data_IF_047391170370
#
_entry.id   IF_047391170370
#
_cell.length_a   1.000
_cell.length_b   1.000
_cell.length_c   1.000
_cell.angle_alpha   90.00
_cell.angle_beta   90.00
_cell.angle_gamma   90.00
#
_symmetry.space_group_name_H-M   'P 1'
#
loop_
_entity.id
_entity.type
_entity.pdbx_description
1 polymer ?
#
# COMPACT_ATOMS: atom_id res chain seq x y z
N UNK A 1 48.13 -44.28 -29.20
CA UNK A 1 47.77 -44.48 -28.00
C UNK A 1 47.62 -42.88 -27.03
N UNK A 2 48.25 -41.42 -27.50
CA UNK A 2 48.16 -40.61 -26.49
C UNK A 2 47.04 -39.62 -27.36
N UNK A 3 46.58 -39.58 -28.63
CA UNK A 3 45.57 -39.26 -28.94
C UNK A 3 44.17 -39.43 -28.83
N UNK A 4 44.37 -40.74 -28.60
CA UNK A 4 42.90 -41.24 -27.95
C UNK A 4 42.68 -40.98 -26.91
N UNK A 5 43.38 -40.78 -25.78
CA UNK A 5 43.49 -40.32 -24.59
C UNK A 5 43.14 -38.71 -24.42
N UNK A 6 44.11 -38.01 -25.39
CA UNK A 6 43.74 -36.39 -25.47
C UNK A 6 42.12 -36.56 -25.79
N UNK A 7 41.22 -37.14 -27.08
CA UNK A 7 40.19 -36.97 -27.21
C UNK A 7 39.22 -37.77 -25.90
N UNK A 8 39.35 -38.31 -24.97
CA UNK A 8 38.54 -39.02 -24.15
C UNK A 8 38.79 -37.83 -22.83
N UNK A 9 39.40 -36.87 -22.56
CA UNK A 9 39.62 -35.79 -21.92
C UNK A 9 39.30 -34.91 -21.95
N UNK A 10 39.23 -34.57 -23.51
CA UNK A 10 38.21 -33.37 -23.89
C UNK A 10 36.66 -33.66 -24.00
N UNK A 11 36.18 -34.95 -24.48
CA UNK A 11 34.71 -35.46 -23.87
C UNK A 11 34.46 -35.20 -22.90
N UNK A 12 35.18 -35.44 -21.49
CA UNK A 12 35.38 -35.27 -20.09
C UNK A 12 35.43 -33.96 -19.76
N UNK A 13 35.83 -32.91 -20.29
CA UNK A 13 35.67 -31.20 -19.88
C UNK A 13 34.43 -31.17 -20.76
N UNK A 14 34.35 -31.48 -21.71
CA UNK A 14 33.01 -30.82 -22.51
C UNK A 14 31.91 -31.24 -21.59
N UNK A 15 31.60 -32.31 -20.90
CA UNK A 15 30.87 -33.30 -20.25
C UNK A 15 30.69 -32.09 -18.51
N UNK A 16 31.43 -32.27 -18.39
CA UNK A 16 31.65 -31.37 -17.09
C UNK A 16 31.49 -29.64 -17.13
N UNK A 17 31.61 -29.24 -18.26
CA UNK A 17 31.53 -27.56 -18.70
C UNK A 17 29.94 -27.72 -19.13
N UNK A 18 29.40 -28.08 -19.55
CA UNK A 18 27.91 -28.59 -19.73
C UNK A 18 27.16 -28.55 -18.58
N UNK A 19 27.60 -29.63 -17.64
CA UNK A 19 27.03 -29.93 -16.39
C UNK A 19 27.08 -28.51 -15.48
N UNK A 20 27.73 -27.91 -15.20
CA UNK A 20 28.32 -26.32 -14.80
C UNK A 20 27.61 -25.25 -15.14
N UNK A 21 27.08 -25.45 -16.66
CA UNK A 21 26.24 -24.23 -16.97
C UNK A 21 25.03 -24.80 -16.58
N UNK A 22 24.36 -25.81 -16.81
CA UNK A 22 22.99 -26.55 -16.48
C UNK A 22 22.94 -25.71 -14.67
N UNK A 23 23.73 -26.06 -13.60
CA UNK A 23 23.36 -25.70 -12.75
C UNK A 23 23.34 -23.90 -12.60
N UNK A 24 24.24 -23.10 -13.35
CA UNK A 24 24.24 -21.99 -13.16
C UNK A 24 23.02 -21.46 -13.50
N UNK A 25 22.34 -21.86 -14.79
CA UNK A 25 20.93 -21.23 -15.59
C UNK A 25 20.24 -21.53 -14.33
N UNK A 26 19.84 -23.19 -14.02
CA UNK A 26 19.33 -23.37 -12.70
C UNK A 26 19.28 -22.43 -11.16
N UNK A 27 20.39 -22.20 -11.24
CA UNK A 27 20.51 -21.18 -9.90
C UNK A 27 20.08 -20.09 -10.31
N UNK A 28 20.16 -19.30 -11.74
CA UNK A 28 19.54 -18.34 -12.18
C UNK A 28 18.58 -17.94 -12.09
N UNK A 29 17.83 -19.12 -12.80
CA UNK A 29 15.85 -19.08 -12.73
C UNK A 29 15.80 -19.32 -11.35
N UNK A 30 15.83 -19.79 -10.70
CA UNK A 30 15.59 -19.65 -9.20
C UNK A 30 15.91 -18.48 -8.44
N UNK A 31 16.38 -17.96 -8.82
CA UNK A 31 16.99 -16.50 -8.17
C UNK A 31 16.13 -15.69 -8.63
N UNK A 32 15.50 -15.04 -9.76
CA UNK A 32 14.72 -14.78 -10.68
C UNK A 32 13.26 -15.03 -10.02
N UNK A 33 13.15 -15.93 -9.54
CA UNK A 33 11.81 -16.30 -9.06
C UNK A 33 11.33 -16.26 -7.61
N UNK A 34 12.44 -16.63 -7.05
CA UNK A 34 12.47 -16.02 -5.51
C UNK A 34 12.65 -14.41 -5.60
N UNK A 35 13.48 -13.78 -6.28
CA UNK A 35 12.95 -12.36 -6.19
C UNK A 35 11.43 -11.58 -6.79
N UNK A 36 10.78 -12.09 -7.98
CA UNK A 36 9.52 -11.86 -8.02
C UNK A 36 8.43 -12.45 -7.19
N UNK A 37 8.81 -13.43 -6.13
CA UNK A 37 7.80 -13.44 -5.21
C UNK A 37 8.13 -12.54 -4.14
N UNK A 38 9.36 -12.38 -4.10
CA UNK A 38 9.61 -11.43 -3.15
C UNK A 38 9.06 -9.65 -3.04
N UNK A 39 8.93 -9.87 -4.14
CA UNK A 39 8.62 -8.29 -4.78
C UNK A 39 7.30 -8.37 -4.96
N UNK A 40 6.18 -9.60 -5.23
CA UNK A 40 4.74 -9.66 -5.16
C UNK A 40 4.71 -9.69 -3.63
N UNK A 41 4.99 -10.52 -3.01
CA UNK A 41 4.42 -10.36 -1.42
C UNK A 41 4.37 -8.94 -0.91
N UNK A 42 5.87 -8.46 -1.08
CA UNK A 42 6.08 -6.95 -0.90
C UNK A 42 4.55 -5.96 -1.56
N UNK A 43 4.62 -6.17 -2.69
CA UNK A 43 3.68 -5.35 -3.27
C UNK A 43 2.11 -5.74 -3.34
N UNK A 44 1.78 -6.58 -2.22
CA UNK A 44 0.41 -7.01 -2.08
C UNK A 44 0.27 -6.61 -0.71
N UNK A 45 -0.93 -5.76 -0.48
CA UNK A 45 -1.16 -5.03 0.60
C UNK A 45 -1.86 -6.25 1.87
N UNK A 46 -1.76 -6.26 3.06
CA UNK A 46 -2.59 -7.14 3.60
C UNK A 46 -3.61 -6.73 4.83
N UNK A 47 -4.45 -5.93 3.69
CA UNK A 47 -5.86 -5.45 4.45
C UNK A 47 -6.54 -5.02 2.71
N UNK A 48 -7.50 -5.32 3.00
CA UNK A 48 -8.30 -5.39 1.19
C UNK A 48 -8.32 -3.78 1.50
N UNK A 49 -8.09 -3.15 -0.29
CA UNK A 49 -8.00 -1.81 -0.38
C UNK A 49 -9.29 -1.13 -1.22
N UNK A 50 -9.96 -0.41 -0.93
CA UNK A 50 -11.40 -0.07 -1.21
C UNK A 50 -11.73 1.24 -0.60
N UNK A 51 -12.69 2.14 -1.83
CA UNK A 51 -13.31 3.11 -1.74
C UNK A 51 -14.84 3.23 -2.46
N UNK A 52 -15.53 3.10 -1.35
CA UNK A 52 -17.15 2.69 -1.34
C UNK A 52 -18.04 4.01 -0.67
N UNK A 53 -17.42 4.92 -0.01
CA UNK A 53 -17.89 6.15 -0.30
C UNK A 53 -18.90 6.74 -0.81
N UNK A 54 -19.84 7.13 -0.57
CA UNK A 54 -20.52 7.86 -1.87
C UNK A 54 -21.33 8.74 -1.40
N UNK A 55 -21.94 10.20 -1.77
CA UNK A 55 -22.51 11.19 -1.42
C UNK A 55 -23.71 11.51 -1.31
N UNK A 56 -25.02 11.69 -0.97
CA UNK A 56 -26.13 12.40 -2.07
C UNK A 56 -26.16 13.73 -1.90
N UNK A 57 -27.04 14.47 -2.06
CA UNK A 57 -27.49 16.01 -2.75
C UNK A 57 -27.44 16.45 -1.58
N UNK A 58 -27.37 16.17 -0.37
CA UNK A 58 -27.55 17.07 1.20
C UNK A 58 -26.00 16.48 1.57
N UNK A 59 -24.91 16.29 0.57
CA UNK A 59 -23.91 15.44 1.54
C UNK A 59 -23.75 15.01 2.23
N UNK A 60 -24.59 13.79 2.69
CA UNK A 60 -24.39 13.20 3.72
C UNK A 60 -23.99 11.32 3.01
N UNK A 61 -23.06 11.33 3.43
CA UNK A 61 -21.94 10.04 3.46
C UNK A 61 -22.55 8.70 3.54
N UNK A 62 -22.18 7.52 3.10
CA UNK A 62 -22.48 6.00 3.13
C UNK A 62 -21.51 5.19 2.70
N UNK A 63 -21.24 3.86 3.03
CA UNK A 63 -20.54 3.00 2.85
C UNK A 63 -19.66 3.40 3.30
N UNK A 64 -18.17 2.91 2.71
CA UNK A 64 -16.63 2.83 3.82
C UNK A 64 -15.54 3.13 2.91
N UNK A 65 -14.31 3.53 3.49
CA UNK A 65 -13.32 3.68 2.48
C UNK A 65 -11.79 2.82 3.53
N UNK A 66 -10.80 1.87 2.91
CA UNK A 66 -10.05 1.13 3.43
C UNK A 66 -9.02 2.00 3.05
N UNK A 67 -7.60 2.65 3.04
CA UNK A 67 -6.91 2.33 2.28
C UNK A 67 -5.27 2.61 3.01
N UNK A 68 -4.21 2.37 2.29
CA UNK A 68 -3.24 2.42 3.00
C UNK A 68 -2.12 3.82 2.97
N UNK A 69 -1.63 4.26 3.95
CA UNK A 69 -1.32 5.40 4.21
C UNK A 69 0.28 5.34 3.33
N UNK A 70 -0.20 6.19 2.49
CA UNK A 70 1.26 6.82 1.45
C UNK A 70 1.95 7.86 1.85
N UNK A 71 3.35 8.27 1.75
CA UNK A 71 3.99 9.11 2.05
C UNK A 71 4.04 9.47 0.73
N UNK A 72 3.47 9.84 -0.39
CA UNK A 72 3.71 9.68 -1.51
C UNK A 72 4.64 11.11 -1.97
N UNK A 73 4.79 12.17 -1.24
CA UNK A 73 5.36 13.57 -1.68
C UNK A 73 6.80 13.65 -1.01
N UNK A 74 6.76 12.64 0.01
CA UNK A 74 8.53 12.16 0.48
C UNK A 74 8.46 10.50 1.14
N UNK A 75 8.30 10.07 -0.21
CA UNK A 75 8.94 8.48 -0.43
C UNK A 75 9.75 7.82 1.12
N UNK A 76 11.05 9.02 0.55
CA UNK A 76 11.88 8.49 1.56
C UNK A 76 11.77 8.03 3.37
N UNK A 77 10.87 8.97 3.20
CA UNK A 77 10.02 8.89 4.80
C UNK A 77 9.12 7.80 5.11
N UNK A 78 8.97 6.92 4.27
CA UNK A 78 7.79 5.76 4.39
C UNK A 78 8.35 4.46 5.14
N UNK A 79 7.73 4.38 6.18
CA UNK A 79 8.57 3.39 7.13
C UNK A 79 8.74 1.91 6.23
N UNK A 80 9.69 0.81 6.53
CA UNK A 80 9.62 -0.42 5.45
C UNK A 80 9.17 -1.28 6.09
N UNK A 81 8.89 -1.29 7.29
CA UNK A 81 8.64 -2.55 8.31
C UNK A 81 6.90 -2.32 9.15
N UNK A 82 6.59 -1.06 9.09
CA UNK A 82 5.17 -1.02 9.27
C UNK A 82 4.36 -0.43 8.19
N UNK A 83 3.35 -1.41 8.00
CA UNK A 83 1.97 -0.87 7.38
C UNK A 83 1.15 -0.15 7.74
N UNK A 84 0.54 1.06 7.24
CA UNK A 84 -0.51 1.70 7.78
C UNK A 84 -1.27 2.19 7.25
N UNK A 85 -2.72 1.45 7.57
CA UNK A 85 -4.20 1.92 6.70
C UNK A 85 -5.05 2.45 8.00
N UNK A 86 -5.60 3.13 6.88
CA UNK A 86 -7.19 4.22 7.48
C UNK A 86 -8.27 3.51 7.20
N UNK A 87 -9.03 3.31 8.18
CA UNK A 87 -10.38 3.06 7.45
C UNK A 87 -11.81 4.39 8.13
N UNK A 88 -12.15 5.03 7.34
CA UNK A 88 -13.17 6.14 7.23
C UNK A 88 -14.41 5.59 7.06
N UNK A 89 -15.24 5.15 8.33
CA UNK A 89 -16.95 5.63 8.10
C UNK A 89 -17.70 6.57 8.73
N UNK A 90 -18.65 6.63 7.71
CA UNK A 90 -19.66 7.93 7.81
C UNK A 90 -20.77 7.06 9.52
N UNK A 91 -20.79 8.22 10.06
CA UNK A 91 -21.81 7.77 10.93
C UNK A 91 -23.05 7.89 10.95
N UNK A 92 -24.44 7.58 11.73
CA UNK A 92 -25.77 8.32 11.47
C UNK A 92 -25.71 9.27 12.44
N UNK A 93 -24.85 9.51 13.15
CA UNK A 93 -24.72 10.66 13.78
C UNK A 93 -24.20 11.34 13.47
N UNK A 94 -24.81 13.20 14.04
CA UNK A 94 -24.58 14.59 13.66
C UNK A 94 -24.34 15.52 14.94
N UNK A 95 -23.18 16.46 14.34
CA UNK A 95 -23.02 17.10 15.37
C UNK A 95 -23.66 18.49 15.43
N UNK A 96 -23.75 19.35 16.80
CA UNK A 96 -24.46 20.54 16.95
C UNK A 96 -24.64 21.34 15.93
N UNK A 97 -24.33 21.30 14.84
CA UNK A 97 -24.41 22.45 13.61
C UNK A 97 -25.06 21.36 12.43
N UNK A 98 -25.61 20.32 12.41
CA UNK A 98 -26.48 19.03 11.98
C UNK A 98 -25.42 18.58 10.76
N UNK A 99 -24.08 18.38 10.82
CA UNK A 99 -23.17 17.80 10.36
C UNK A 99 -22.74 16.52 10.37
N UNK A 100 -22.69 15.90 9.17
CA UNK A 100 -22.55 13.90 10.04
C UNK A 100 -21.39 13.63 10.89
N UNK A 101 -21.20 13.28 11.53
CA UNK A 101 -19.65 12.78 11.99
C UNK A 101 -19.24 11.58 11.30
N UNK A 102 -17.79 11.43 10.69
CA UNK A 102 -17.55 10.30 10.72
C UNK A 102 -16.55 9.66 11.64
N UNK A 103 -16.01 8.21 11.21
CA UNK A 103 -15.24 7.89 12.13
C UNK A 103 -13.49 7.53 11.85
N UNK A 104 -12.90 7.29 12.05
CA UNK A 104 -11.66 7.12 11.61
C UNK A 104 -10.84 5.76 12.68
N UNK A 105 -10.51 4.92 11.84
CA UNK A 105 -9.93 3.15 12.65
C UNK A 105 -8.16 3.33 12.13
N UNK A 106 -7.42 3.54 12.88
CA UNK A 106 -5.96 3.05 12.48
C UNK A 106 -5.94 1.49 12.26
N UNK A 107 -5.48 1.19 11.40
CA UNK A 107 -4.73 -0.05 11.35
C UNK A 107 -3.69 -0.58 11.43
N UNK A 108 -2.54 -1.31 11.52
CA UNK A 108 -1.30 -1.16 11.56
C UNK A 108 -0.74 -2.66 11.61
N UNK A 109 0.27 -2.84 10.30
CA UNK A 109 0.89 -4.33 10.45
C UNK A 109 1.93 -3.85 10.59
N UNK A 110 3.20 -4.55 11.36
CA UNK A 110 4.52 -4.92 11.87
C UNK A 110 5.00 -5.79 11.75
N UNK A 111 5.99 -5.93 10.59
CA UNK A 111 6.61 -7.42 10.10
C UNK A 111 5.90 -8.10 10.14
N UNK A 112 5.99 -9.54 10.88
CA UNK A 112 4.49 -10.76 10.54
C UNK A 112 3.99 -11.00 12.18
N UNK A 113 3.66 -9.48 12.62
CA UNK A 113 2.46 -9.35 13.85
C UNK A 113 1.56 -9.49 13.43
N UNK A 114 0.45 -10.05 14.06
CA UNK A 114 -1.01 -9.98 13.53
C UNK A 114 -1.03 -8.23 13.61
N UNK A 115 -2.45 -8.25 12.57
CA UNK A 115 -3.02 -6.82 12.10
C UNK A 115 -3.55 -6.32 13.88
N UNK A 116 -3.16 -5.24 13.49
CA UNK A 116 -4.19 -4.26 14.90
C UNK A 116 -4.55 -3.10 14.14
N UNK A 117 -5.76 -3.51 15.34
CA UNK A 117 -6.69 -2.17 15.00
C UNK A 117 -6.86 -1.35 16.13
N UNK A 118 -6.78 0.43 15.83
CA UNK A 118 -6.97 1.41 16.93
C UNK A 118 -8.65 1.79 17.15
N UNK A 119 -8.83 2.38 18.49
CA UNK A 119 -9.86 2.49 18.99
C UNK A 119 -10.57 3.75 17.79
N UNK A 120 -11.92 3.79 17.83
CA UNK A 120 -12.49 4.44 16.46
C UNK A 120 -12.13 6.24 17.09
N UNK A 121 -11.34 7.12 16.24
CA UNK A 121 -11.61 8.74 16.56
C UNK A 121 -12.59 9.12 15.92
N UNK A 122 -13.71 9.73 16.69
CA UNK A 122 -14.14 10.94 15.88
C UNK A 122 -14.00 12.20 14.98
N UNK A 123 -14.24 11.89 13.19
CA UNK A 123 -14.11 13.42 12.85
C UNK A 123 -15.21 13.94 12.36
N UNK A 124 -14.86 15.22 12.46
CA UNK A 124 -15.96 16.17 12.64
C UNK A 124 -15.61 16.69 10.82
N UNK A 125 -16.79 17.14 10.35
CA UNK A 125 -16.91 18.24 9.17
C UNK A 125 -16.40 19.61 8.94
N UNK A 126 -15.64 19.68 8.99
CA UNK A 126 -14.62 21.16 8.88
C UNK A 126 -15.68 21.97 7.86
N UNK A 127 -14.99 21.55 6.22
CA UNK A 127 -16.09 22.10 5.54
C UNK A 127 -16.29 21.34 4.38
N UNK A 128 -17.56 21.76 3.45
CA UNK A 128 -17.69 21.17 1.81
C UNK A 128 -17.53 22.30 1.00
N UNK A 129 -16.51 22.44 0.58
CA UNK A 129 -16.51 22.83 -0.85
C UNK A 129 -16.42 22.44 -2.02
N UNK A 130 -16.99 22.53 -3.09
CA UNK A 130 -16.90 22.11 -4.59
C UNK A 130 -17.26 20.42 -4.62
N UNK A 131 -16.15 19.52 -4.80
CA UNK A 131 -16.15 18.54 -5.19
C UNK A 131 -15.68 18.14 -3.61
N UNK A 132 -14.99 18.35 -2.79
CA UNK A 132 -14.17 18.35 -1.22
C UNK A 132 -14.96 18.31 -0.07
N UNK A 133 -14.43 17.50 0.58
CA UNK A 133 -15.46 17.25 1.44
C UNK A 133 -14.33 17.49 2.79
N UNK A 134 -13.79 17.98 3.96
CA UNK A 134 -12.80 18.26 4.82
C UNK A 134 -13.43 17.86 5.80
N UNK A 135 -12.55 17.01 6.48
CA UNK A 135 -12.64 16.10 7.96
C UNK A 135 -11.71 16.99 9.08
N UNK A 136 -11.96 16.73 9.91
CA UNK A 136 -10.77 17.29 11.36
C UNK A 136 -10.99 16.42 11.74
N UNK A 137 -10.07 15.55 12.70
CA UNK A 137 -9.82 15.08 14.22
C UNK A 137 -9.83 16.41 14.95
N UNK A 138 -9.13 15.74 16.50
CA UNK A 138 -9.25 16.89 17.39
C UNK A 138 -8.06 17.50 17.85
N UNK A 139 -6.96 17.10 16.67
CA UNK A 139 -5.28 17.25 16.81
C UNK A 139 -5.14 18.26 15.37
N UNK A 140 -6.12 18.41 14.55
CA UNK A 140 -6.19 19.36 13.46
C UNK A 140 -5.91 19.29 12.75
N UNK A 141 -5.78 17.23 12.22
CA UNK A 141 -5.27 16.96 11.03
C UNK A 141 -6.66 16.92 10.20
N UNK A 142 -6.37 16.74 8.95
CA UNK A 142 -7.53 17.29 8.01
C UNK A 142 -7.38 15.52 6.74
N UNK A 143 -8.21 15.65 6.74
CA UNK A 143 -8.63 14.46 5.97
C UNK A 143 -9.45 15.15 4.65
N UNK A 144 -8.83 15.19 3.72
CA UNK A 144 -9.57 15.88 2.34
C UNK A 144 -10.18 14.83 1.63
N UNK A 145 -11.38 14.36 1.30
CA UNK A 145 -12.22 13.49 -0.09
C UNK A 145 -12.48 14.36 -1.12
N UNK A 146 -12.33 13.63 -2.16
CA UNK A 146 -13.07 14.53 -3.25
C UNK A 146 -14.31 13.12 -3.49
N UNK A 147 -15.13 13.96 -3.97
CA UNK A 147 -16.21 13.14 -4.13
C UNK A 147 -16.47 12.38 -5.50
N UNK A 148 -16.08 13.07 -6.12
CA UNK A 148 -15.62 12.73 -8.00
C UNK A 148 -14.61 11.91 -8.00
N UNK A 149 -13.49 12.09 -7.72
CA UNK A 149 -12.06 11.29 -7.94
C UNK A 149 -11.82 10.29 -6.77
N UNK A 150 -12.95 10.25 -6.13
CA UNK A 150 -12.51 9.10 -4.50
C UNK A 150 -10.94 9.37 -3.86
N UNK A 151 -10.29 10.69 -4.23
CA UNK A 151 -8.48 10.57 -4.16
C UNK A 151 -9.17 11.30 -2.33
N UNK A 152 -8.20 10.21 -1.91
CA UNK A 152 -8.14 10.97 -0.24
C UNK A 152 -6.42 11.62 -0.23
N UNK A 153 -6.66 13.14 0.37
CA UNK A 153 -5.41 13.26 0.87
C UNK A 153 -5.53 13.96 2.92
N UNK A 154 -4.44 13.62 3.24
CA UNK A 154 -4.24 13.50 4.48
C UNK A 154 -3.15 15.10 4.77
N UNK A 155 -3.47 15.57 5.84
CA UNK A 155 -2.24 16.83 6.01
C UNK A 155 -2.53 16.38 7.86
N UNK A 156 -1.34 16.19 8.34
CA UNK A 156 -1.09 16.75 9.94
C UNK A 156 -1.66 18.52 9.94
N UNK A 157 -1.26 18.84 11.20
CA UNK A 157 -1.12 20.08 11.53
C UNK A 157 -0.49 21.11 11.30
N UNK A 158 1.09 20.39 10.92
CA UNK A 158 2.57 21.12 10.31
C UNK A 158 2.42 20.85 8.74
N UNK A 159 1.38 20.76 8.17
CA UNK A 159 1.03 20.57 6.67
C UNK A 159 1.75 19.21 5.85
N UNK A 160 2.47 18.43 6.31
CA UNK A 160 3.13 17.50 5.55
C UNK A 160 1.72 16.48 5.45
N UNK A 161 2.04 16.05 4.20
CA UNK A 161 0.63 15.60 3.49
C UNK A 161 1.04 14.08 3.07
N UNK A 162 -0.26 13.51 3.28
CA UNK A 162 0.25 11.51 2.91
C UNK A 162 -1.47 11.43 2.12
N UNK A 163 -1.17 10.30 1.38
CA UNK A 163 -2.09 10.32 0.12
C UNK A 163 -2.82 8.69 0.75
N UNK A 164 -4.12 8.54 0.77
CA UNK A 164 -4.96 7.23 1.04
C UNK A 164 -5.05 6.48 0.20
N UNK A 165 -4.11 5.22 -0.17
CA UNK A 165 -4.24 4.62 -1.36
C UNK A 165 -5.20 3.59 -1.87
N UNK A 166 -6.38 3.56 -2.33
CA UNK A 166 -7.83 2.59 -1.84
C UNK A 166 -7.97 1.46 -2.73
N UNK A 167 -6.81 1.20 -3.70
CA UNK A 167 -7.09 0.63 -4.74
C UNK A 167 -5.27 -0.65 -4.53
N UNK A 168 -5.60 -1.59 -5.03
CA UNK A 168 -4.22 -2.42 -4.97
C UNK A 168 -3.68 -2.56 -6.64
N UNK A 169 -4.01 -1.48 -7.38
CA UNK A 169 -3.28 -1.09 -8.62
C UNK A 169 -2.17 -0.18 -8.11
N UNK A 170 -2.93 0.98 -7.29
CA UNK A 170 -1.90 1.76 -7.07
C UNK A 170 -1.16 1.75 -5.93
N UNK A 171 -1.41 0.58 -4.53
CA UNK A 171 -0.55 0.19 -4.15
C UNK A 171 0.46 -0.14 -4.09
N UNK A 172 0.52 -1.41 -5.63
CA UNK A 172 1.19 -2.06 -6.26
C UNK A 172 2.32 -1.31 -6.84
N UNK A 173 1.91 -0.30 -7.58
CA UNK A 173 2.64 0.94 -8.61
C UNK A 173 3.84 2.04 -7.43
N UNK A 174 2.71 2.03 -6.09
CA UNK A 174 3.46 2.79 -5.05
C UNK A 174 4.74 1.97 -4.33
N UNK A 175 4.76 0.43 -4.10
CA UNK A 175 5.60 -0.37 -3.60
C UNK A 175 6.93 -0.58 -4.82
N UNK A 176 6.50 -0.87 -5.84
CA UNK A 176 7.38 -0.66 -7.48
C UNK A 176 8.26 0.53 -7.27
N UNK A 177 7.82 1.86 -6.85
CA UNK A 177 8.77 2.65 -6.33
C UNK A 177 9.38 2.77 -5.78
N UNK A 178 8.76 2.26 -4.71
CA UNK A 178 9.49 2.34 -3.09
C UNK A 178 10.52 1.32 -3.66
N UNK A 179 10.57 0.18 -3.98
CA UNK A 179 11.86 -1.36 -4.11
C UNK A 179 12.44 -1.09 -5.10
N UNK A 180 12.52 0.12 -6.30
CA UNK A 180 13.35 0.72 -7.02
C UNK A 180 14.67 1.62 -6.38
#
# INVERSE_FOLDING_TARGET
>A
MKKILKNKKILLLLIIGIGIIVIIFNLYSKNQSLEFQVYSTKSSPDVELYNALSFNSQNIASGEVVGFVSFYFNTDKQPRDLRQYIKITPSNDFDEKGKQIFYEVDIVKVGNLPIHYFDPVPLSVKEVKDNVITLTDKSDNLFKINKITRKIVMSDNTGDQTVLITSESSFRDFQNKLLK
#
